data_IF_341506501224
#
_entry.id   IF_341506501224
#
_cell.length_a   1.000
_cell.length_b   1.000
_cell.length_c   1.000
_cell.angle_alpha   90.00
_cell.angle_beta   90.00
_cell.angle_gamma   90.00
#
_symmetry.space_group_name_H-M   'P 1'
#
loop_
_entity.id
_entity.type
_entity.pdbx_description
1 polymer ?
#
# COMPACT_ATOMS: atom_id res chain seq x y z
N UNK A 1 25.15 21.22 94.73
CA UNK A 1 25.37 21.03 93.03
C UNK A 1 25.51 21.57 91.62
N UNK A 2 25.66 23.12 91.91
CA UNK A 2 26.24 23.74 91.07
C UNK A 2 27.56 24.01 90.98
N UNK A 3 28.71 22.94 91.62
CA UNK A 3 30.01 23.01 91.36
C UNK A 3 30.18 21.56 90.56
N UNK A 4 29.22 20.66 90.50
CA UNK A 4 29.08 19.08 90.53
C UNK A 4 28.29 19.57 88.73
N UNK A 5 27.99 20.55 88.21
CA UNK A 5 27.23 20.90 87.00
C UNK A 5 28.32 21.28 86.54
N UNK A 6 29.18 22.12 86.51
CA UNK A 6 30.22 23.03 85.97
C UNK A 6 31.47 21.79 85.67
N UNK A 7 31.70 20.71 87.05
CA UNK A 7 32.33 19.50 86.40
C UNK A 7 32.39 18.37 85.27
N UNK A 8 30.87 18.41 85.11
CA UNK A 8 30.32 17.61 84.58
C UNK A 8 30.59 18.21 83.08
N UNK A 9 30.27 19.81 83.27
CA UNK A 9 30.65 20.50 81.65
C UNK A 9 31.82 20.39 81.21
N UNK A 10 32.59 20.65 82.25
CA UNK A 10 33.96 20.66 81.78
C UNK A 10 34.46 18.96 81.42
N UNK A 11 34.18 18.02 81.77
CA UNK A 11 34.24 16.57 81.48
C UNK A 11 33.46 16.73 79.80
N UNK A 12 32.46 17.15 79.68
CA UNK A 12 31.77 17.06 78.56
C UNK A 12 32.26 17.65 77.17
N UNK A 13 32.48 19.15 77.75
CA UNK A 13 33.69 19.51 76.88
C UNK A 13 34.99 18.89 76.45
N UNK A 14 35.62 18.26 77.15
CA UNK A 14 37.05 17.65 77.03
C UNK A 14 36.55 15.81 75.64
N UNK A 15 35.10 15.54 76.27
CA UNK A 15 35.05 14.08 75.29
C UNK A 15 34.98 14.09 73.78
N UNK A 16 34.96 15.13 73.44
CA UNK A 16 35.53 15.13 71.79
C UNK A 16 36.89 15.36 71.66
N UNK A 17 37.61 15.45 72.44
CA UNK A 17 38.88 15.66 71.88
C UNK A 17 39.66 14.43 72.63
N UNK A 18 39.05 13.20 73.04
CA UNK A 18 39.18 12.02 73.67
C UNK A 18 39.24 10.94 71.94
N UNK A 19 38.07 11.51 71.28
CA UNK A 19 37.32 10.80 70.29
C UNK A 19 38.62 11.19 68.86
N UNK A 20 39.49 10.23 69.00
CA UNK A 20 40.48 10.10 67.86
C UNK A 20 39.75 9.35 66.31
N UNK A 21 39.44 9.88 65.66
CA UNK A 21 38.66 9.03 64.79
C UNK A 21 39.64 8.23 63.30
N UNK A 22 40.57 7.19 63.68
CA UNK A 22 41.49 6.86 63.34
C UNK A 22 40.88 6.52 61.61
N UNK A 23 41.42 7.38 60.05
CA UNK A 23 41.13 7.30 59.08
C UNK A 23 41.72 6.18 58.73
N UNK A 24 41.46 5.15 58.88
CA UNK A 24 42.41 3.56 57.90
C UNK A 24 42.74 3.94 56.31
N UNK A 25 42.96 4.45 56.33
CA UNK A 25 43.34 4.61 54.69
C UNK A 25 43.79 2.73 54.41
N UNK A 26 42.70 2.61 53.45
CA UNK A 26 43.18 1.16 52.83
C UNK A 26 44.19 1.22 51.82
N UNK A 27 45.38 0.51 51.95
CA UNK A 27 46.25 0.38 50.89
C UNK A 27 46.01 -0.90 49.71
N UNK A 28 45.76 -0.46 48.47
CA UNK A 28 45.82 -1.31 47.73
C UNK A 28 46.45 -2.83 47.74
N UNK A 29 45.79 -3.81 47.97
CA UNK A 29 46.49 -5.24 48.19
C UNK A 29 46.97 -5.44 46.74
N UNK A 30 48.35 -6.48 46.90
CA UNK A 30 47.78 -7.88 45.68
C UNK A 30 47.02 -8.42 45.49
N UNK A 31 45.76 -8.33 46.86
CA UNK A 31 44.81 -9.21 46.05
C UNK A 31 43.53 -8.26 45.41
N UNK A 32 44.19 -7.48 45.42
CA UNK A 32 43.02 -6.07 44.29
C UNK A 32 43.69 -6.23 43.08
N UNK A 33 45.00 -6.12 43.10
CA UNK A 33 45.57 -6.67 41.45
C UNK A 33 45.16 -7.72 40.71
N UNK A 34 45.24 -9.58 41.71
CA UNK A 34 45.01 -10.34 41.14
C UNK A 34 42.86 -10.11 40.92
N UNK A 35 42.13 -9.16 41.24
CA UNK A 35 41.01 -8.74 41.01
C UNK A 35 40.80 -7.93 39.66
N UNK A 36 41.71 -7.05 39.64
CA UNK A 36 42.64 -6.47 38.53
C UNK A 36 42.01 -7.17 37.42
N UNK A 37 43.08 -7.90 37.72
CA UNK A 37 43.84 -8.95 36.19
C UNK A 37 42.53 -10.22 35.43
N UNK A 38 41.98 -10.21 37.07
CA UNK A 38 40.68 -11.39 36.48
C UNK A 38 39.54 -10.78 35.91
N UNK A 39 39.10 -9.85 36.20
CA UNK A 39 38.30 -8.83 35.81
C UNK A 39 38.51 -7.73 34.29
N UNK A 40 39.89 -7.90 33.70
CA UNK A 40 40.17 -7.49 32.60
C UNK A 40 40.52 -8.79 32.05
N UNK A 41 40.97 -10.07 32.09
CA UNK A 41 40.44 -11.03 31.19
C UNK A 41 38.81 -11.55 31.06
N UNK A 42 37.73 -11.15 32.18
CA UNK A 42 36.71 -11.63 31.69
C UNK A 42 35.95 -10.60 31.02
N UNK A 43 36.53 -9.20 30.49
CA UNK A 43 36.03 -8.31 30.05
C UNK A 43 36.12 -8.39 28.68
N UNK A 44 37.75 -8.92 28.22
CA UNK A 44 38.44 -9.64 26.96
C UNK A 44 37.44 -11.08 26.48
N UNK A 45 37.31 -11.74 27.27
CA UNK A 45 36.31 -12.68 26.87
C UNK A 45 34.80 -12.36 26.70
N UNK A 46 34.22 -11.08 27.23
CA UNK A 46 33.06 -11.19 27.09
C UNK A 46 33.36 -10.26 25.42
N UNK A 47 34.02 -9.20 25.08
CA UNK A 47 34.39 -8.93 24.11
C UNK A 47 34.39 -9.62 23.10
N UNK A 48 35.47 -10.82 23.15
CA UNK A 48 35.09 -11.89 22.12
C UNK A 48 33.64 -12.28 21.84
N UNK A 49 32.67 -12.70 22.91
CA UNK A 49 31.78 -13.32 23.35
C UNK A 49 30.61 -12.23 22.06
N UNK A 50 30.87 -10.76 22.60
CA UNK A 50 29.56 -10.28 22.36
C UNK A 50 30.05 -10.12 20.30
N UNK A 51 31.08 -9.99 20.39
CA UNK A 51 31.79 -9.76 18.54
C UNK A 51 31.33 -11.10 17.75
N UNK A 52 31.58 -12.60 18.13
CA UNK A 52 30.83 -13.74 18.02
C UNK A 52 29.58 -13.72 17.60
N UNK A 53 28.43 -12.97 18.95
CA UNK A 53 27.00 -13.01 18.77
C UNK A 53 27.16 -12.15 18.00
N UNK A 54 27.29 -10.62 17.57
CA UNK A 54 27.03 -9.94 16.93
C UNK A 54 27.25 -10.17 15.27
N UNK A 55 28.72 -10.83 14.95
CA UNK A 55 28.34 -11.34 13.80
C UNK A 55 27.75 -12.62 13.73
N UNK A 56 27.35 -13.41 14.20
CA UNK A 56 26.06 -14.65 14.38
C UNK A 56 24.87 -14.10 13.82
N UNK A 57 24.19 -13.01 14.64
CA UNK A 57 23.44 -12.12 14.61
C UNK A 57 23.17 -11.68 13.03
N UNK A 58 24.15 -10.79 12.74
CA UNK A 58 24.24 -10.05 11.02
C UNK A 58 23.91 -11.33 10.06
N UNK A 59 25.42 -12.29 10.39
CA UNK A 59 24.88 -13.67 9.12
C UNK A 59 23.49 -13.91 9.09
N UNK A 60 22.71 -14.27 10.36
CA UNK A 60 21.24 -14.86 10.39
C UNK A 60 20.33 -13.94 10.11
N UNK A 61 20.55 -12.53 9.87
CA UNK A 61 19.61 -11.77 10.04
C UNK A 61 19.54 -11.23 8.15
N UNK A 62 20.63 -11.46 7.51
CA UNK A 62 21.02 -11.17 5.98
C UNK A 62 20.67 -12.47 5.57
N UNK A 63 20.94 -13.95 5.68
CA UNK A 63 20.29 -15.22 5.46
C UNK A 63 18.81 -14.98 5.17
N UNK A 64 17.63 -14.43 6.40
CA UNK A 64 16.55 -14.44 6.48
C UNK A 64 16.06 -13.27 5.64
N UNK A 65 16.83 -12.09 5.85
CA UNK A 65 16.47 -10.87 4.53
C UNK A 65 16.31 -11.24 3.60
N UNK A 66 17.37 -12.08 2.84
CA UNK A 66 17.80 -12.48 1.53
C UNK A 66 16.49 -13.22 0.95
N UNK A 67 16.66 -14.40 2.17
CA UNK A 67 15.55 -15.36 2.33
C UNK A 67 14.07 -15.07 1.90
N UNK A 68 13.58 -13.81 2.43
CA UNK A 68 12.11 -13.78 2.36
C UNK A 68 12.31 -12.66 0.93
N UNK A 69 13.37 -11.59 0.73
CA UNK A 69 13.16 -11.47 -0.78
C UNK A 69 13.12 -11.89 -1.77
N UNK A 70 13.67 -13.20 -1.80
CA UNK A 70 13.71 -14.23 -2.68
C UNK A 70 12.55 -14.91 -3.12
N UNK A 71 11.83 -14.92 -1.71
CA UNK A 71 10.01 -15.84 -1.42
C UNK A 71 9.40 -14.59 -2.03
N UNK A 72 9.04 -13.46 -1.81
CA UNK A 72 8.71 -12.32 -2.51
C UNK A 72 8.66 -11.90 -3.66
N UNK A 73 9.99 -11.94 -4.34
CA UNK A 73 10.24 -12.01 -5.90
C UNK A 73 9.35 -12.92 -6.17
N UNK A 74 9.63 -14.06 -5.95
CA UNK A 74 9.07 -15.47 -6.88
C UNK A 74 7.68 -15.05 -6.78
N UNK A 75 7.02 -14.72 -5.59
CA UNK A 75 5.93 -14.72 -5.06
C UNK A 75 5.34 -13.47 -6.55
N UNK A 76 5.90 -12.32 -6.44
CA UNK A 76 5.80 -11.58 -7.30
C UNK A 76 5.52 -11.77 -9.01
N UNK A 77 6.55 -12.14 -9.52
CA UNK A 77 6.78 -13.05 -10.63
C UNK A 77 5.62 -14.01 -11.12
N UNK A 78 5.03 -14.46 -9.93
CA UNK A 78 4.26 -15.63 -10.64
C UNK A 78 2.48 -14.96 -10.25
N UNK A 79 2.71 -13.52 -9.54
CA UNK A 79 2.02 -12.93 -9.92
C UNK A 79 1.64 -12.21 -11.20
N UNK A 80 3.02 -11.77 -11.91
CA UNK A 80 2.83 -11.32 -13.25
C UNK A 80 2.38 -11.49 -14.22
N UNK A 81 2.80 -13.29 -14.29
CA UNK A 81 2.55 -14.36 -15.16
C UNK A 81 1.05 -14.79 -14.70
N UNK A 82 0.15 -14.10 -13.94
CA UNK A 82 -1.33 -14.88 -13.59
C UNK A 82 -1.86 -13.17 -14.05
N UNK A 83 -1.43 -11.64 -14.17
CA UNK A 83 -2.05 -10.62 -14.90
C UNK A 83 -2.25 -10.77 -16.06
N UNK A 84 -0.92 -11.15 -16.61
CA UNK A 84 -0.35 -11.25 -18.30
C UNK A 84 -1.57 -12.16 -18.83
N UNK A 85 -1.63 -13.32 -18.54
CA UNK A 85 -2.39 -14.52 -18.48
C UNK A 85 -3.68 -13.68 -18.38
N UNK A 86 -4.49 -13.01 -17.66
CA UNK A 86 -5.55 -12.20 -17.11
C UNK A 86 -5.93 -11.03 -18.70
N UNK A 87 -4.95 -10.73 -18.74
CA UNK A 87 -4.66 -9.41 -19.42
C UNK A 87 -5.26 -9.99 -21.26
N UNK A 88 -4.18 -10.91 -21.23
CA UNK A 88 -4.55 -11.81 -22.62
C UNK A 88 -5.73 -12.61 -22.94
N UNK A 89 -6.76 -12.97 -21.96
CA UNK A 89 -7.93 -13.53 -21.63
C UNK A 89 -8.69 -12.07 -21.97
N UNK A 90 -8.99 -10.99 -21.08
CA UNK A 90 -9.74 -9.68 -21.30
C UNK A 90 -9.42 -9.23 -22.78
N UNK A 91 -8.37 -8.97 -23.25
CA UNK A 91 -8.33 -8.71 -24.80
C UNK A 91 -9.16 -9.63 -25.68
N UNK A 92 -9.15 -11.18 -25.49
CA UNK A 92 -9.72 -12.11 -26.29
C UNK A 92 -11.04 -11.42 -26.30
N UNK A 93 -11.75 -11.44 -24.89
CA UNK A 93 -13.12 -10.70 -24.94
C UNK A 93 -13.54 -9.45 -25.31
N UNK A 94 -12.80 -8.44 -25.23
CA UNK A 94 -12.95 -7.15 -25.95
C UNK A 94 -12.84 -7.50 -27.28
N UNK A 95 -11.96 -8.36 -28.36
CA UNK A 95 -11.84 -8.66 -29.48
C UNK A 95 -13.15 -8.76 -30.37
N UNK A 96 -13.77 -9.65 -29.65
CA UNK A 96 -15.39 -11.10 -29.56
C UNK A 96 -15.89 -9.60 -29.86
N UNK A 97 -15.65 -9.25 -28.39
CA UNK A 97 -17.12 -7.94 -28.27
C UNK A 97 -17.34 -7.17 -29.36
N UNK A 98 -16.19 -6.23 -29.52
CA UNK A 98 -15.78 -5.45 -30.67
C UNK A 98 -16.55 -5.86 -32.01
N UNK A 99 -15.99 -7.09 -32.09
CA UNK A 99 -16.55 -7.73 -34.02
C UNK A 99 -17.67 -7.53 -33.91
N UNK A 100 -18.62 -8.53 -32.59
CA UNK A 100 -19.92 -8.92 -32.70
C UNK A 100 -20.78 -7.48 -32.75
N UNK A 101 -19.96 -6.61 -31.90
CA UNK A 101 -20.73 -5.13 -32.30
C UNK A 101 -21.20 -4.76 -33.59
N UNK A 102 -19.24 -3.87 -34.58
CA UNK A 102 -19.44 -3.80 -35.08
C UNK A 102 -20.40 -4.46 -36.38
N UNK A 103 -20.30 -6.09 -36.50
CA UNK A 103 -21.61 -6.71 -37.12
C UNK A 103 -22.89 -6.33 -37.05
N UNK A 104 -23.32 -6.43 -35.26
CA UNK A 104 -24.69 -6.00 -35.38
C UNK A 104 -24.89 -4.60 -35.73
N UNK A 105 -23.94 -3.62 -35.33
CA UNK A 105 -24.02 -1.74 -35.97
C UNK A 105 -24.15 -1.55 -37.78
N UNK A 106 -23.40 -2.46 -38.19
CA UNK A 106 -23.00 -2.59 -40.09
C UNK A 106 -24.33 -3.43 -40.29
N UNK A 107 -24.48 -4.16 -39.73
CA UNK A 107 -25.85 -4.92 -40.71
C UNK A 107 -27.06 -4.05 -40.21
N UNK A 108 -27.16 -3.53 -39.04
CA UNK A 108 -28.79 -2.54 -38.79
C UNK A 108 -28.64 -1.20 -39.73
N UNK A 109 -27.41 -0.74 -39.80
CA UNK A 109 -27.11 0.64 -40.82
C UNK A 109 -27.44 0.14 -42.36
N UNK A 110 -27.11 -0.89 -42.84
CA UNK A 110 -27.32 -1.68 -43.94
C UNK A 110 -28.79 -1.98 -44.44
N UNK A 111 -29.46 -2.53 -43.83
CA UNK A 111 -30.72 -2.74 -43.73
C UNK A 111 -31.64 -1.77 -43.44
N UNK A 112 -31.07 -0.44 -42.78
CA UNK A 112 -32.32 0.28 -42.80
C UNK A 112 -31.99 1.36 -44.53
N UNK A 113 -30.97 1.02 -45.28
CA UNK A 113 -30.87 1.52 -46.35
C UNK A 113 -31.51 0.68 -47.09
N UNK A 114 -31.56 -0.15 -46.96
CA UNK A 114 -32.57 -1.50 -48.04
C UNK A 114 -33.74 -1.41 -47.56
N UNK A 115 -34.50 -1.56 -46.59
CA UNK A 115 -35.84 -1.74 -46.37
C UNK A 115 -37.10 -0.44 -46.29
N UNK A 116 -36.19 0.58 -46.28
CA UNK A 116 -36.96 2.18 -46.37
C UNK A 116 -36.72 2.16 -48.04
N UNK A 117 -35.90 2.09 -48.57
CA UNK A 117 -36.03 1.94 -50.27
C UNK A 117 -37.45 1.60 -50.95
N UNK A 118 -37.80 0.65 -51.12
CA UNK A 118 -39.26 0.64 -51.63
C UNK A 118 -40.53 0.81 -51.08
N UNK A 119 -40.41 1.35 -49.52
CA UNK A 119 -41.49 2.51 -48.78
C UNK A 119 -41.33 3.59 -49.36
N UNK A 120 -40.01 3.87 -49.49
CA UNK A 120 -40.33 5.33 -50.12
C UNK A 120 -40.65 5.51 -51.90
N UNK A 121 -40.35 4.70 -52.33
CA UNK A 121 -41.40 4.53 -53.47
C UNK A 121 -42.52 4.29 -53.82
N UNK A 122 -43.27 3.39 -52.85
CA UNK A 122 -44.63 3.28 -52.97
C UNK A 122 -45.28 4.63 -52.32
N UNK A 123 -45.09 5.05 -51.58
CA UNK A 123 -45.91 6.53 -51.16
C UNK A 123 -45.85 7.58 -52.00
N UNK A 124 -44.45 8.07 -52.89
CA UNK A 124 -44.34 8.78 -53.76
C UNK A 124 -44.94 8.20 -54.72
N UNK A 125 -45.41 7.04 -55.47
CA UNK A 125 -46.67 6.71 -56.29
C UNK A 125 -47.29 7.19 -55.58
N UNK A 126 -48.52 6.51 -54.60
CA UNK A 126 -49.53 6.73 -53.90
C UNK A 126 -50.01 8.19 -54.04
N UNK A 127 -48.74 9.07 -52.95
CA UNK A 127 -48.80 10.43 -53.57
C UNK A 127 -49.05 11.06 -55.00
N UNK A 128 -48.67 10.97 -55.59
CA UNK A 128 -48.91 11.30 -57.30
C UNK A 128 -49.58 10.79 -58.29
N UNK A 129 -50.33 9.56 -57.46
CA UNK A 129 -52.13 9.59 -57.56
C UNK A 129 -52.77 10.37 -57.18
N UNK A 130 -53.09 10.51 -55.86
CA UNK A 130 -53.48 11.56 -55.10
C UNK A 130 -53.46 12.73 -55.70
N UNK A 131 -52.67 13.17 -55.88
CA UNK A 131 -52.31 14.59 -56.11
C UNK A 131 -52.62 14.75 -57.87
N UNK A 132 -52.59 13.66 -59.03
CA UNK A 132 -53.44 13.64 -60.39
C UNK A 132 -55.06 13.57 -59.81
N UNK A 133 -55.69 12.83 -58.95
CA UNK A 133 -56.97 12.48 -58.88
C UNK A 133 -57.28 14.06 -58.59
N UNK A 134 -56.80 14.81 -57.27
CA UNK A 134 -57.20 15.98 -56.68
C UNK A 134 -57.28 16.74 -57.77
N UNK A 135 -56.70 17.07 -58.70
CA UNK A 135 -56.59 18.07 -60.18
C UNK A 135 -58.75 17.85 -60.51
N UNK A 136 -59.09 16.56 -60.32
CA UNK A 136 -60.10 16.48 -61.16
C UNK A 136 -61.46 16.77 -60.24
N UNK A 137 -60.92 17.00 -58.46
CA UNK A 137 -61.83 17.04 -57.17
C UNK A 137 -61.61 17.96 -56.35
N UNK A 138 -62.41 19.23 -56.61
CA UNK A 138 -62.10 20.44 -55.65
C UNK A 138 -61.80 19.75 -54.18
N UNK A 139 -62.70 18.85 -53.54
CA UNK A 139 -62.47 18.65 -52.50
C UNK A 139 -61.21 18.06 -51.78
N UNK A 140 -60.74 17.31 -52.60
CA UNK A 140 -59.54 16.41 -52.18
C UNK A 140 -58.26 17.77 -52.63
N UNK A 141 -58.56 17.99 -53.65
CA UNK A 141 -57.46 19.38 -53.45
C UNK A 141 -56.92 19.89 -52.21
N UNK A 142 -58.49 20.52 -51.57
CA UNK A 142 -58.12 21.33 -50.10
C UNK A 142 -57.63 20.33 -49.29
N UNK A 143 -58.19 19.00 -49.14
CA UNK A 143 -57.40 18.40 -48.19
C UNK A 143 -56.00 17.88 -48.14
N UNK A 144 -55.56 17.75 -49.30
CA UNK A 144 -53.95 17.46 -49.33
C UNK A 144 -53.14 18.90 -49.36
N UNK A 145 -54.12 20.09 -49.64
CA UNK A 145 -53.63 21.45 -49.20
C UNK A 145 -53.49 21.61 -48.12
N UNK A 146 -54.35 21.39 -47.39
CA UNK A 146 -53.98 21.77 -45.81
C UNK A 146 -53.10 20.48 -45.28
N UNK A 147 -52.95 19.27 -45.75
CA UNK A 147 -52.21 18.39 -45.32
C UNK A 147 -51.04 18.49 -45.45
N UNK A 148 -50.44 19.91 -46.42
CA UNK A 148 -49.03 20.15 -46.32
C UNK A 148 -48.18 19.39 -47.62
N UNK A 149 -49.14 18.48 -48.29
CA UNK A 149 -48.58 17.32 -49.57
C UNK A 149 -48.85 18.29 -50.93
N UNK A 150 -49.29 19.46 -51.00
CA UNK A 150 -49.52 19.88 -51.71
C UNK A 150 -48.84 21.52 -52.54
#
# INVERSE_FOLDING_TARGET
>A
MRTLKKFIGIVLFFLPVLVKAETKEIPFTLSDRDRIIRTEQKVEALDAKIDAVFGGLDATIDSKVNGLRSDMNTRFEAMDKRFDQLFNFLWAIIGIFTTMMISVFGFAFWDRKLSLAPLKKQDQRILTVLVDYSKTQPKLFEILKNAGLL
#
